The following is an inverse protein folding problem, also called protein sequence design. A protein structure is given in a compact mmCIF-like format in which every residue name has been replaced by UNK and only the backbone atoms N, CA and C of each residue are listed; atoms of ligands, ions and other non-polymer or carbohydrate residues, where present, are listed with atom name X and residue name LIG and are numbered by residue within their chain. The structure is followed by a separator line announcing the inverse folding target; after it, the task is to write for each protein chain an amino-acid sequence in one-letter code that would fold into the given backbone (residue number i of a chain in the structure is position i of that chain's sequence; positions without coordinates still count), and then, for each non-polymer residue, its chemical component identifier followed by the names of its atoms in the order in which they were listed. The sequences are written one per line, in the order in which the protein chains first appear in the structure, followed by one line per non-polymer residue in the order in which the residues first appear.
data_IF_699041027247
#
_entry.id   IF_699041027247
#
_cell.length_a   1.000
_cell.length_b   1.000
_cell.length_c   1.000
_cell.angle_alpha   90.00
_cell.angle_beta   90.00
_cell.angle_gamma   90.00
#
_symmetry.space_group_name_H-M   'P 1'
#
loop_
_entity.id
_entity.type
_entity.pdbx_description
1 polymer ?
#
# COMPACT_ATOMS: atom_id res chain seq x y z
N UNK A 1 -1.02 -26.54 -29.73
CA UNK A 1 -0.01 -25.59 -29.15
C UNK A 1 -0.58 -25.26 -27.81
N UNK A 2 -0.08 -25.85 -26.72
CA UNK A 2 -0.30 -24.93 -25.37
C UNK A 2 0.52 -23.77 -25.11
N UNK A 3 -0.30 -22.70 -25.52
CA UNK A 3 0.10 -21.19 -24.95
C UNK A 3 1.05 -21.64 -23.52
N UNK A 4 2.32 -21.21 -23.54
CA UNK A 4 2.97 -21.45 -21.87
C UNK A 4 2.23 -19.62 -21.29
N UNK A 5 1.32 -19.95 -20.31
CA UNK A 5 1.11 -18.92 -19.37
C UNK A 5 2.41 -18.23 -18.73
N UNK A 6 2.53 -16.55 -19.21
CA UNK A 6 3.58 -15.90 -18.71
C UNK A 6 3.07 -15.38 -17.37
N UNK A 7 3.91 -15.64 -16.26
CA UNK A 7 3.31 -14.60 -15.30
C UNK A 7 4.80 -14.08 -14.62
N UNK A 8 3.92 -12.80 -14.32
CA UNK A 8 4.81 -11.57 -14.10
C UNK A 8 4.50 -11.51 -12.29
N UNK A 9 5.54 -11.57 -11.55
CA UNK A 9 5.56 -11.42 -9.92
C UNK A 9 6.07 -10.32 -9.71
N UNK A 10 4.98 -9.09 -9.42
CA UNK A 10 5.53 -7.94 -8.71
C UNK A 10 5.26 -7.95 -7.53
N UNK A 11 6.36 -7.55 -6.89
CA UNK A 11 6.91 -7.35 -5.45
C UNK A 11 6.56 -6.21 -4.49
N UNK A 12 5.86 -5.48 -3.52
CA UNK A 12 6.29 -4.27 -2.73
C UNK A 12 6.21 -4.49 -1.77
N UNK A 13 6.70 -3.29 -0.70
CA UNK A 13 6.77 -3.92 0.59
C UNK A 13 7.25 -2.55 1.45
N UNK A 14 7.18 -2.21 2.55
CA UNK A 14 7.59 -1.63 3.65
C UNK A 14 6.63 0.16 2.80
N UNK A 15 5.22 -0.16 2.53
CA UNK A 15 4.68 1.37 2.33
C UNK A 15 4.63 2.32 3.15
N UNK A 16 4.38 1.81 4.56
CA UNK A 16 4.34 2.99 5.97
C UNK A 16 3.52 3.78 5.85
N UNK A 17 2.15 3.68 4.96
CA UNK A 17 1.13 4.69 5.32
C UNK A 17 0.93 5.19 6.59
N UNK A 18 1.00 6.25 6.36
CA UNK A 18 0.43 7.09 7.83
C UNK A 18 1.97 7.71 8.09
N UNK A 19 3.21 7.89 7.53
CA UNK A 19 4.20 8.31 7.93
C UNK A 19 4.32 9.95 7.04
N UNK A 20 4.97 10.66 7.20
CA UNK A 20 4.78 11.97 6.32
C UNK A 20 6.22 12.12 5.49
N UNK A 21 6.50 10.75 5.53
CA UNK A 21 7.99 10.69 4.07
C UNK A 21 7.32 9.29 3.66
N UNK A 22 6.31 8.67 3.84
CA UNK A 22 6.15 7.54 3.07
C UNK A 22 5.02 7.60 2.54
N UNK A 23 4.22 6.85 1.56
CA UNK A 23 3.53 6.67 0.43
C UNK A 23 1.93 7.64 1.16
N UNK A 24 1.63 8.27 0.31
CA UNK A 24 0.18 9.02 0.61
C UNK A 24 -1.10 9.01 -0.25
N UNK A 25 -1.98 8.77 -0.06
CA UNK A 25 -3.34 9.14 -1.32
C UNK A 25 -3.29 10.50 -1.81
N UNK A 26 -3.53 10.71 -2.70
CA UNK A 26 -3.66 12.28 -3.51
C UNK A 26 -4.73 12.97 -3.15
N UNK A 27 -5.63 12.44 -2.26
CA UNK A 27 -6.72 13.01 -1.77
C UNK A 27 -6.50 13.90 -0.02
N UNK A 28 -5.30 13.25 0.35
CA UNK A 28 -4.89 12.54 1.56
C UNK A 28 -5.53 12.01 2.83
N UNK A 29 -5.37 12.15 3.99
CA UNK A 29 -5.98 11.20 5.08
C UNK A 29 -6.98 12.09 5.72
N UNK A 30 -7.84 11.03 6.17
CA UNK A 30 -8.97 11.76 6.97
C UNK A 30 -8.46 12.08 8.16
N UNK A 31 -8.46 12.91 9.18
CA UNK A 31 -8.40 12.66 10.27
C UNK A 31 -9.68 12.41 11.25
N UNK A 32 -8.93 12.13 12.77
CA UNK A 32 -10.52 12.04 14.09
C UNK A 32 -11.17 12.94 14.08
N UNK A 33 -10.81 14.20 14.22
CA UNK A 33 -10.57 15.33 14.56
C UNK A 33 -11.95 16.50 13.23
N UNK A 34 -11.65 15.72 12.34
CA UNK A 34 -12.72 16.26 11.27
C UNK A 34 -11.84 16.68 10.07
N UNK A 35 -10.55 17.02 10.24
CA UNK A 35 -9.32 17.72 9.74
C UNK A 35 -8.95 16.39 8.42
N UNK A 36 -8.10 16.78 7.51
CA UNK A 36 -7.40 16.13 6.09
C UNK A 36 -6.06 16.58 6.50
N UNK A 37 -5.12 15.47 6.46
CA UNK A 37 -3.66 15.46 6.50
C UNK A 37 -3.73 15.40 4.99
N UNK A 38 -2.83 16.41 4.38
CA UNK A 38 -2.49 17.17 3.05
C UNK A 38 -1.09 16.28 2.47
N UNK A 39 -1.59 15.59 1.85
CA UNK A 39 0.46 15.08 0.72
C UNK A 39 1.11 16.20 0.61
N UNK A 40 2.41 15.99 1.15
CA UNK A 40 3.40 17.17 1.03
C UNK A 40 4.07 16.60 -0.61
N UNK A 41 5.00 17.52 -0.94
CA UNK A 41 5.78 17.79 -2.11
C UNK A 41 5.84 16.12 -2.72
N UNK A 42 6.48 15.94 -1.74
CA UNK A 42 7.79 14.16 -1.26
C UNK A 42 6.83 13.26 -1.93
N UNK A 43 5.66 13.05 -1.09
CA UNK A 43 4.84 12.25 -1.20
C UNK A 43 3.84 12.48 -2.59
N UNK A 44 3.70 13.59 -2.86
CA UNK A 44 2.60 13.72 -4.55
C UNK A 44 3.79 12.89 -5.22
N UNK A 45 4.89 13.09 -5.20
CA UNK A 45 6.15 12.98 -5.79
C UNK A 45 6.26 11.17 -5.61
N UNK A 46 6.00 10.41 -4.62
CA UNK A 46 5.92 9.29 -4.96
C UNK A 46 4.53 8.68 -5.01
N UNK A 47 3.72 9.25 -5.06
CA UNK A 47 2.21 8.48 -5.65
C UNK A 47 2.59 8.58 -7.35
N UNK A 48 2.99 9.70 -7.68
CA UNK A 48 3.04 9.65 -9.07
C UNK A 48 4.54 8.60 -9.39
N UNK A 49 5.33 8.28 -8.95
CA UNK A 49 5.85 6.76 -9.08
C UNK A 49 5.09 5.70 -9.01
N UNK A 50 4.10 5.53 -8.11
CA UNK A 50 3.51 4.45 -7.63
C UNK A 50 1.99 4.25 -8.75
N UNK A 51 1.59 5.51 -9.29
CA UNK A 51 0.77 5.00 -10.30
C UNK A 51 1.75 4.89 -11.46
N UNK A 52 3.27 5.34 -12.11
CA UNK A 52 3.90 4.98 -12.88
C UNK A 52 3.86 3.36 -12.73
N UNK A 53 4.59 2.96 -11.62
CA UNK A 53 4.32 1.17 -11.11
C UNK A 53 3.02 0.62 -12.32
N UNK A 54 2.12 1.18 -11.29
CA UNK A 54 0.88 0.43 -11.77
C UNK A 54 0.74 0.14 -13.10
N UNK A 55 0.95 1.42 -13.91
CA UNK A 55 0.78 1.69 -15.75
C UNK A 55 2.01 0.79 -16.37
N UNK A 56 2.99 -0.24 -15.53
CA UNK A 56 3.63 -0.84 -16.12
C UNK A 56 3.34 -2.12 -15.78
N UNK A 57 2.49 -2.94 -14.89
CA UNK A 57 2.08 -3.94 -14.68
C UNK A 57 0.51 -4.17 -15.45
N UNK A 58 -0.16 -2.79 -15.46
CA UNK A 58 -1.13 -2.85 -16.46
C UNK A 58 -0.77 -2.93 -17.84
N UNK A 59 0.49 -2.27 -18.68
CA UNK A 59 1.04 -3.06 -19.81
C UNK A 59 1.63 -4.70 -20.15
N UNK A 60 1.88 -5.26 -18.87
CA UNK A 60 2.11 -6.42 -18.73
C UNK A 60 0.79 -7.43 -19.37
N UNK A 61 -0.04 -7.27 -18.05
CA UNK A 61 -1.70 -7.54 -18.40
C UNK A 61 -2.22 -7.35 -19.94
N UNK A 62 -2.35 -6.32 -19.96
CA UNK A 62 -2.52 -6.05 -21.69
C UNK A 62 -1.98 -7.04 -22.76
N UNK A 63 -0.36 -7.37 -22.38
CA UNK A 63 0.17 -8.28 -23.13
C UNK A 63 -0.14 -9.82 -22.85
N UNK A 64 -1.05 -10.01 -22.12
CA UNK A 64 -1.35 -11.31 -21.81
C UNK A 64 -0.19 -11.97 -20.80
N UNK A 65 0.62 -11.47 -19.74
CA UNK A 65 0.96 -11.72 -18.90
C UNK A 65 -0.45 -11.67 -17.11
N UNK A 66 -0.21 -13.15 -16.86
CA UNK A 66 -1.00 -12.95 -15.84
C UNK A 66 0.04 -12.01 -14.30
N UNK A 67 -0.28 -11.24 -14.33
CA UNK A 67 0.33 -9.76 -13.04
C UNK A 67 -0.49 -10.73 -11.75
N UNK A 68 1.19 -10.75 -10.81
CA UNK A 68 0.56 -11.22 -9.28
C UNK A 68 1.33 -10.46 -8.74
N UNK A 69 0.37 -9.78 -7.74
CA UNK A 69 1.14 -8.99 -6.19
C UNK A 69 2.08 -9.69 -5.23
N UNK A 70 3.07 -9.13 -4.86
CA UNK A 70 2.84 -9.54 -3.46
C UNK A 70 3.35 -8.41 -2.85
N UNK A 71 2.87 -8.26 -1.51
CA UNK A 71 3.05 -7.23 -0.68
C UNK A 71 3.71 -7.60 0.29
N UNK A 72 5.10 -7.43 0.54
CA UNK A 72 6.07 -7.95 1.71
C UNK A 72 5.38 -7.15 3.16
N UNK A 73 4.49 -7.11 3.74
CA UNK A 73 4.53 -6.57 4.99
C UNK A 73 4.40 -5.14 4.98
N UNK A 74 4.05 -4.18 6.15
CA UNK A 74 4.20 -3.30 6.00
C UNK A 74 3.93 -2.36 5.59
N UNK A 75 2.42 -2.47 5.37
CA UNK A 75 1.60 -1.67 5.04
C UNK A 75 1.38 -0.12 5.67
N UNK A 76 1.07 0.20 6.84
CA UNK A 76 1.38 1.28 7.92
C UNK A 76 2.71 1.74 8.24
N UNK A 77 2.88 2.53 8.83
CA UNK A 77 4.04 3.20 9.65
C UNK A 77 3.47 2.16 11.17
N UNK A 78 2.52 2.50 11.98
CA UNK A 78 2.17 2.21 13.41
C UNK A 78 2.64 3.04 14.13
N UNK A 79 2.65 3.00 15.44
CA UNK A 79 2.81 3.67 16.41
C UNK A 79 4.04 2.84 17.32
N UNK A 80 5.52 3.31 16.35
CA UNK A 80 6.48 2.37 17.22
C UNK A 80 7.61 4.04 17.34
N UNK A 81 8.74 3.86 18.51
CA UNK A 81 9.68 4.42 18.80
C UNK A 81 9.54 5.40 18.84
N UNK A 82 8.08 6.08 19.01
CA UNK A 82 7.84 7.64 19.55
C UNK A 82 8.21 8.70 18.13
N UNK A 83 8.43 7.81 17.63
CA UNK A 83 7.89 8.52 15.81
C UNK A 83 7.75 9.90 15.93
N UNK A 84 7.99 11.36 15.87
CA UNK A 84 7.19 12.22 15.52
C UNK A 84 6.46 12.52 14.16
N UNK A 85 7.03 11.48 12.69
CA UNK A 85 6.80 11.67 11.57
C UNK A 85 5.19 11.08 11.27
N UNK A 86 4.46 11.22 11.85
CA UNK A 86 3.08 10.60 11.67
C UNK A 86 2.35 11.91 11.03
N UNK A 87 1.50 11.33 10.16
CA UNK A 87 0.82 12.18 10.00
C UNK A 87 -0.93 11.64 10.50
N UNK A 88 -1.18 10.93 10.91
CA UNK A 88 -2.30 9.76 11.89
C UNK A 88 -1.62 9.66 12.90
N UNK A 89 -2.59 9.25 14.02
CA UNK A 89 -2.11 8.58 15.39
C UNK A 89 -2.73 7.36 15.66
N UNK A 90 -3.81 7.06 14.84
CA UNK A 90 -5.30 5.71 14.54
C UNK A 90 -4.27 4.98 13.43
N UNK A 91 -4.21 3.72 13.80
CA UNK A 91 -3.70 2.91 13.27
C UNK A 91 -4.80 2.24 12.65
N UNK A 92 -6.11 2.27 12.49
CA UNK A 92 -7.43 2.41 11.83
C UNK A 92 -7.48 3.40 10.86
N UNK A 93 -7.36 4.78 11.03
CA UNK A 93 -7.11 5.69 10.12
C UNK A 93 -5.90 5.44 9.21
N UNK A 94 -5.03 4.66 9.42
CA UNK A 94 -3.79 4.81 8.40
C UNK A 94 -3.83 3.51 7.84
N UNK A 95 -4.86 2.74 8.15
CA UNK A 95 -5.13 1.21 7.58
C UNK A 95 -6.14 1.47 6.57
N UNK A 96 -7.07 2.73 7.06
CA UNK A 96 -8.11 2.70 5.62
C UNK A 96 -7.42 3.60 4.59
N UNK A 97 -6.07 4.60 4.89
CA UNK A 97 -5.43 5.21 3.76
C UNK A 97 -4.64 4.27 3.17
N UNK A 98 -3.83 2.97 3.45
CA UNK A 98 -3.38 2.01 2.44
C UNK A 98 -3.94 1.66 1.84
N UNK A 99 -5.69 0.80 2.36
CA UNK A 99 -6.42 0.45 1.60
C UNK A 99 -6.68 1.05 -0.27
N UNK A 100 -6.97 2.98 0.39
CA UNK A 100 -6.80 3.61 -0.37
C UNK A 100 -5.74 3.61 -1.34
N UNK A 101 -4.56 3.86 -1.17
CA UNK A 101 -3.43 3.54 -1.57
C UNK A 101 -2.89 2.26 -2.39
N UNK A 102 -3.29 1.56 -1.66
CA UNK A 102 -3.80 -0.01 -2.88
C UNK A 102 -4.59 -0.44 -3.43
N UNK A 103 -5.37 0.32 -3.79
CA UNK A 103 -6.41 -0.52 -4.65
C UNK A 103 -6.34 -0.17 -6.15
N UNK A 104 -5.68 1.16 -6.53
CA UNK A 104 -4.97 0.82 -8.08
C UNK A 104 -4.07 -0.64 -8.41
N UNK A 105 -3.48 -0.37 -7.59
CA UNK A 105 -2.75 -1.91 -7.72
C UNK A 105 -3.72 -3.72 -7.82
N UNK A 106 -4.39 -3.54 -6.91
CA UNK A 106 -5.57 -4.86 -6.75
C UNK A 106 -6.24 -5.05 -7.81
N UNK A 107 -6.90 -3.20 -8.14
CA UNK A 107 -7.36 -3.21 -9.43
C UNK A 107 -7.05 -3.59 -10.58
N UNK A 108 -5.58 -3.71 -11.00
CA UNK A 108 -4.55 -3.98 -11.82
C UNK A 108 -4.11 -5.54 -11.95
N UNK A 109 -3.98 -5.78 -10.81
CA UNK A 109 -3.67 -7.09 -10.82
C UNK A 109 -4.68 -8.36 -11.15
N UNK A 110 -4.30 -9.78 -11.07
CA UNK A 110 -5.00 -10.88 -11.08
C UNK A 110 -4.83 -11.91 -9.98
N UNK A 111 -4.10 -11.25 -9.09
CA UNK A 111 -3.70 -11.80 -7.91
C UNK A 111 -3.02 -10.96 -6.75
N UNK A 112 -3.45 -11.15 -5.89
CA UNK A 112 -2.86 -10.57 -4.67
C UNK A 112 -2.72 -11.70 -3.37
N UNK A 113 -1.72 -11.62 -2.93
CA UNK A 113 -0.66 -12.08 -2.12
C UNK A 113 -0.15 -11.09 -1.15
N UNK A 114 -0.18 -11.30 0.31
CA UNK A 114 0.12 -10.55 1.36
C UNK A 114 0.96 -11.28 2.52
N UNK A 115 2.33 -10.89 2.69
CA UNK A 115 3.08 -11.51 4.18
C UNK A 115 2.94 -10.73 5.28
N UNK A 116 2.83 -11.32 6.24
CA UNK A 116 2.92 -10.53 7.45
C UNK A 116 4.15 -9.71 7.80
N UNK A 117 4.26 -8.49 8.01
CA UNK A 117 5.23 -7.36 8.30
C UNK A 117 5.71 -7.84 9.76
N UNK A 118 6.40 -6.72 9.96
CA UNK A 118 6.98 -6.83 11.60
C UNK A 118 5.93 -6.25 12.55
N UNK A 119 5.99 -7.13 13.90
CA UNK A 119 5.24 -6.51 14.77
C UNK A 119 5.51 -4.76 15.41
N UNK A 120 6.20 -4.42 15.31
CA UNK A 120 6.65 -3.01 15.40
C UNK A 120 5.99 -1.66 14.38
N UNK A 121 5.75 -2.40 13.17
CA UNK A 121 4.94 -1.11 12.60
C UNK A 121 3.17 -2.03 12.17
N UNK A 122 2.98 -3.20 12.38
CA UNK A 122 1.37 -3.65 11.80
C UNK A 122 0.91 -4.23 13.30
N UNK A 123 1.81 -4.02 14.58
CA UNK A 123 0.90 -4.38 15.31
C UNK A 123 1.39 -6.19 16.09
N UNK A 124 0.62 -5.94 17.38
CA UNK A 124 0.58 -7.12 17.51
C UNK A 124 0.09 -8.69 16.74
N UNK A 125 0.60 -9.35 16.71
CA UNK A 125 0.40 -11.14 15.38
C UNK A 125 -0.08 -10.20 13.94
N UNK A 126 0.68 -8.88 13.59
CA UNK A 126 0.52 -8.13 12.28
C UNK A 126 -1.14 -8.28 12.29
N UNK A 127 -1.95 -7.27 13.16
CA UNK A 127 -3.28 -7.14 13.52
C UNK A 127 -3.53 -6.26 11.87
N UNK A 128 -2.84 -4.99 11.44
CA UNK A 128 -3.23 -4.38 10.84
C UNK A 128 -2.90 -4.80 9.43
N UNK A 129 -2.03 -5.77 8.95
CA UNK A 129 -1.87 -6.03 8.09
C UNK A 129 -2.85 -7.40 7.58
N UNK A 130 -2.91 -7.91 8.86
CA UNK A 130 -4.19 -8.82 8.63
C UNK A 130 -5.68 -8.21 8.07
N UNK A 131 -5.91 -6.91 9.38
CA UNK A 131 -7.06 -6.45 9.12
C UNK A 131 -7.31 -5.66 7.15
N UNK A 132 -6.33 -5.01 6.90
CA UNK A 132 -6.21 -4.67 5.22
C UNK A 132 -6.16 -5.41 4.13
N UNK A 133 -5.59 -6.69 4.33
CA UNK A 133 -5.32 -7.68 3.54
C UNK A 133 -6.67 -8.52 3.66
N UNK A 134 -7.96 -8.25 4.45
CA UNK A 134 -9.08 -8.75 4.29
C UNK A 134 -10.33 -7.95 3.54
N UNK A 135 -9.59 -6.41 3.59
CA UNK A 135 -10.33 -5.79 2.75
C UNK A 135 -10.20 -5.71 1.18
N UNK A 136 -9.21 -6.19 0.92
CA UNK A 136 -8.31 -5.93 -0.37
C UNK A 136 -8.52 -7.30 -1.40
#
# INVERSE_FOLDING_TARGET
MTSKRRILLAVVSDLHVGSTVAICPPGGIALEDGGRYQPNVAQVWIWDQWMRYRAVLAGYRKSGWKVVLLVNGEFIDGLHHESSQLAANSPEIMASAAIEVMMPMVNTCDALYVTRGTEAHSGHGAASDFAIAREL
#
